data_IF_431582668430
#
_entry.id   IF_431582668430
#
_cell.length_a   1.000
_cell.length_b   1.000
_cell.length_c   1.000
_cell.angle_alpha   90.00
_cell.angle_beta   90.00
_cell.angle_gamma   90.00
#
_symmetry.space_group_name_H-M   'P 1'
#
loop_
_entity.id
_entity.type
_entity.pdbx_description
1 polymer ?
#
# COMPACT_ATOMS: atom_id res chain seq x y z
N UNK A 1 41.32 -8.19 5.35
CA UNK A 1 40.93 -8.06 6.74
C UNK A 1 40.46 -9.32 7.36
N UNK A 2 40.75 -10.15 8.21
CA UNK A 2 40.66 -10.71 9.30
C UNK A 2 40.29 -10.78 10.63
N UNK A 3 38.72 -11.46 11.13
CA UNK A 3 39.07 -11.63 12.34
C UNK A 3 39.05 -13.06 13.08
N UNK A 4 40.63 -12.75 14.03
CA UNK A 4 41.36 -13.74 14.14
C UNK A 4 40.76 -13.86 15.78
N UNK A 5 40.37 -14.96 16.31
CA UNK A 5 40.14 -15.08 17.98
C UNK A 5 41.00 -15.88 18.76
N UNK A 6 41.80 -16.94 17.78
CA UNK A 6 43.13 -17.40 18.33
C UNK A 6 44.28 -16.61 18.49
N UNK A 7 44.76 -16.46 19.39
CA UNK A 7 46.30 -15.73 19.83
C UNK A 7 47.38 -16.65 18.56
N UNK A 8 47.56 -17.77 18.40
CA UNK A 8 48.62 -18.16 18.37
C UNK A 8 48.07 -17.94 16.24
N UNK A 9 47.49 -18.32 15.87
CA UNK A 9 46.93 -17.65 14.53
C UNK A 9 47.15 -16.29 13.82
N UNK A 10 46.71 -15.73 15.30
CA UNK A 10 47.11 -13.93 15.07
C UNK A 10 48.33 -13.50 14.78
N UNK A 11 49.16 -14.16 15.81
CA UNK A 11 51.01 -13.91 15.86
C UNK A 11 51.05 -14.77 14.32
N UNK A 12 50.68 -15.53 13.96
CA UNK A 12 51.43 -16.46 12.38
C UNK A 12 50.84 -15.33 11.42
N UNK A 13 49.90 -14.85 11.26
CA UNK A 13 49.17 -14.41 10.59
C UNK A 13 49.72 -12.76 10.17
N UNK A 14 49.75 -11.79 11.42
CA UNK A 14 50.06 -10.97 11.49
C UNK A 14 51.87 -10.43 11.03
N UNK A 15 52.39 -11.70 10.48
CA UNK A 15 53.57 -11.13 9.77
C UNK A 15 53.99 -11.67 8.23
N UNK A 16 52.57 -11.61 7.77
CA UNK A 16 52.15 -11.46 6.51
C UNK A 16 51.89 -10.19 5.71
N UNK A 17 52.52 -9.58 5.01
CA UNK A 17 52.39 -8.32 4.27
C UNK A 17 50.94 -7.54 4.10
N UNK A 18 50.17 -6.78 4.42
CA UNK A 18 49.08 -6.66 3.92
C UNK A 18 47.99 -7.49 4.59
N UNK A 19 48.10 -8.26 5.40
CA UNK A 19 47.51 -8.59 6.30
C UNK A 19 46.57 -8.09 7.73
N UNK A 20 45.64 -7.15 7.73
CA UNK A 20 45.53 -6.37 8.71
C UNK A 20 44.40 -7.52 10.33
N UNK A 21 44.53 -8.09 11.15
CA UNK A 21 44.23 -8.62 11.72
C UNK A 21 43.77 -8.24 13.07
N UNK A 22 41.96 -8.27 13.41
CA UNK A 22 41.05 -7.96 14.31
C UNK A 22 40.76 -8.49 15.06
N UNK A 23 40.87 -8.50 16.38
CA UNK A 23 40.11 -9.40 17.69
C UNK A 23 38.76 -9.44 17.69
N UNK A 24 37.74 -8.68 16.63
CA UNK A 24 36.23 -8.78 17.37
C UNK A 24 35.53 -8.19 16.03
N UNK A 25 34.94 -8.32 15.69
CA UNK A 25 33.71 -7.28 15.00
C UNK A 25 33.68 -5.62 15.25
N UNK A 26 33.37 -5.43 16.61
CA UNK A 26 33.38 -4.02 16.96
C UNK A 26 34.74 -3.58 16.97
N UNK A 27 36.22 -3.70 16.87
CA UNK A 27 37.27 -3.40 16.36
C UNK A 27 37.86 -3.00 15.17
N UNK A 28 36.56 -3.39 14.16
CA UNK A 28 36.68 -3.32 12.74
C UNK A 28 35.68 -1.80 12.50
N UNK A 29 34.28 -2.14 13.55
CA UNK A 29 33.47 -1.42 13.49
C UNK A 29 33.85 0.04 14.11
N UNK A 30 35.01 0.06 14.89
CA UNK A 30 35.73 1.14 15.65
C UNK A 30 36.54 1.72 14.32
N UNK A 31 36.96 1.46 13.73
CA UNK A 31 37.80 1.76 12.32
C UNK A 31 37.39 3.19 11.94
N UNK A 32 38.33 4.57 11.74
CA UNK A 32 37.47 5.64 11.63
C UNK A 32 37.25 6.09 10.65
N UNK A 33 37.68 5.30 9.27
CA UNK A 33 36.37 5.32 8.09
C UNK A 33 35.10 4.84 8.52
N UNK A 34 35.11 3.56 8.89
CA UNK A 34 33.99 2.57 9.11
C UNK A 34 32.61 3.78 10.48
N UNK A 35 33.41 4.28 11.36
CA UNK A 35 32.74 5.38 12.13
C UNK A 35 32.22 6.13 11.34
N UNK A 36 33.04 7.18 10.68
CA UNK A 36 32.23 8.06 10.16
C UNK A 36 31.17 7.69 9.19
N UNK A 37 31.59 6.74 8.29
CA UNK A 37 30.32 5.70 7.48
C UNK A 37 29.06 5.55 8.36
N UNK A 38 29.15 5.21 9.53
CA UNK A 38 28.09 4.76 10.43
C UNK A 38 27.45 5.84 11.16
N UNK A 39 28.27 6.65 11.23
CA UNK A 39 27.69 7.95 11.32
C UNK A 39 26.62 8.88 10.36
N UNK A 40 27.22 8.93 9.14
CA UNK A 40 26.50 9.50 8.29
C UNK A 40 24.97 8.83 8.10
N UNK A 41 24.85 6.89 8.15
CA UNK A 41 24.19 6.01 7.98
C UNK A 41 22.85 6.39 8.76
N UNK A 42 23.49 6.30 10.79
CA UNK A 42 22.46 6.75 11.44
C UNK A 42 21.72 7.98 11.52
N UNK A 43 22.67 9.04 10.93
CA UNK A 43 22.02 10.65 10.53
C UNK A 43 20.91 10.21 9.73
N UNK A 44 21.29 9.75 8.64
CA UNK A 44 20.76 9.27 7.58
C UNK A 44 19.24 8.85 7.89
N UNK A 45 18.99 7.98 8.99
CA UNK A 45 17.98 6.81 9.30
C UNK A 45 17.40 7.69 9.98
N UNK A 46 17.86 8.95 10.92
CA UNK A 46 16.83 9.71 11.94
C UNK A 46 16.07 10.65 11.29
N UNK A 47 16.58 10.95 10.28
CA UNK A 47 16.08 12.22 9.11
C UNK A 47 14.71 11.33 8.39
N UNK A 48 14.89 10.21 7.99
CA UNK A 48 13.90 9.33 7.46
C UNK A 48 13.08 8.77 8.54
N UNK A 49 13.29 8.62 9.86
CA UNK A 49 12.22 8.90 10.66
C UNK A 49 11.72 9.89 11.39
N UNK A 50 12.39 10.96 11.12
CA UNK A 50 11.67 11.81 11.44
C UNK A 50 10.23 12.66 10.40
N UNK A 51 10.59 12.34 9.21
CA UNK A 51 9.86 12.23 8.00
C UNK A 51 8.49 11.06 8.05
N UNK A 52 8.72 10.11 8.76
CA UNK A 52 7.64 9.09 8.64
C UNK A 52 6.78 9.53 10.42
N UNK A 53 7.84 9.98 11.06
CA UNK A 53 7.42 10.18 12.52
C UNK A 53 5.94 11.83 12.00
N UNK A 54 6.35 12.50 11.38
CA UNK A 54 5.88 13.70 10.59
C UNK A 54 4.44 12.87 10.01
N UNK A 55 4.66 12.63 9.13
CA UNK A 55 3.91 12.08 8.17
C UNK A 55 2.49 11.05 8.81
N UNK A 56 3.10 10.58 10.20
CA UNK A 56 1.91 9.96 10.76
C UNK A 56 1.05 10.89 11.80
N UNK A 57 1.53 11.96 12.01
CA UNK A 57 0.71 12.81 12.63
C UNK A 57 -0.69 12.96 11.82
N UNK A 58 -1.79 13.04 12.85
CA UNK A 58 -3.33 13.21 12.59
C UNK A 58 -3.56 14.06 11.61
N UNK A 59 -2.63 15.50 11.73
CA UNK A 59 -2.94 16.96 11.13
C UNK A 59 -2.30 16.47 9.07
N UNK A 60 -1.19 15.97 9.49
CA UNK A 60 -0.52 15.50 8.31
C UNK A 60 -1.34 14.48 7.36
N UNK A 61 -2.39 13.27 8.23
CA UNK A 61 -2.95 12.15 7.99
C UNK A 61 -4.30 13.03 6.67
N UNK A 62 -4.81 14.01 7.93
CA UNK A 62 -6.02 14.56 7.54
C UNK A 62 -5.80 15.52 6.06
N UNK A 63 -4.69 16.50 5.55
CA UNK A 63 -4.44 17.06 4.83
C UNK A 63 -4.25 16.47 3.09
N UNK A 64 -3.78 15.17 4.31
CA UNK A 64 -3.65 14.29 2.54
C UNK A 64 -4.75 13.47 2.06
N UNK A 65 -5.87 13.11 2.95
CA UNK A 65 -6.94 12.51 2.55
C UNK A 65 -8.09 13.37 2.07
N UNK A 66 -7.91 14.73 3.02
CA UNK A 66 -8.57 15.40 1.99
C UNK A 66 -8.51 15.93 0.26
N UNK A 67 -7.04 15.97 0.40
CA UNK A 67 -6.70 16.14 -0.85
C UNK A 67 -6.47 15.16 -1.81
N UNK A 68 -7.11 13.69 -1.54
CA UNK A 68 -7.40 12.53 -2.04
C UNK A 68 -8.82 13.16 -2.02
N UNK A 69 -9.97 13.14 -1.70
CA UNK A 69 -11.18 13.45 -1.66
C UNK A 69 -11.44 14.15 -2.19
N UNK A 70 -10.88 15.56 -2.30
CA UNK A 70 -11.11 16.54 -3.43
C UNK A 70 -10.56 16.62 -4.77
N UNK A 71 -9.76 15.72 -5.09
CA UNK A 71 -8.68 14.94 -6.27
C UNK A 71 -9.42 14.01 -6.93
N UNK A 72 -10.29 13.12 -6.31
CA UNK A 72 -11.12 12.15 -6.56
C UNK A 72 -10.08 11.05 -7.52
N UNK A 73 -8.97 11.04 -6.58
CA UNK A 73 -8.18 10.25 -7.17
C UNK A 73 -8.44 8.28 -7.07
N UNK A 74 -9.28 8.50 -6.55
CA UNK A 74 -10.05 6.83 -6.24
C UNK A 74 -11.27 7.00 -8.04
N UNK A 75 -11.09 6.24 -8.49
CA UNK A 75 -11.36 6.27 -10.23
C UNK A 75 -12.82 6.14 -9.95
N UNK A 76 -13.60 6.76 -9.64
CA UNK A 76 -15.32 6.74 -9.64
C UNK A 76 -15.30 6.47 -11.02
N UNK A 77 -16.25 5.38 -11.13
CA UNK A 77 -16.87 4.92 -12.39
C UNK A 77 -16.49 4.23 -13.32
N UNK A 78 -14.89 3.92 -12.49
CA UNK A 78 -13.90 2.68 -13.34
C UNK A 78 -14.95 1.29 -13.51
N UNK A 79 -15.13 0.31 -14.36
CA UNK A 79 -15.33 -1.16 -14.31
C UNK A 79 -14.06 -2.00 -13.70
N UNK A 80 -13.80 -2.50 -12.61
CA UNK A 80 -12.93 -3.39 -12.59
C UNK A 80 -13.30 -5.08 -12.99
N UNK A 81 -12.26 -5.58 -13.18
CA UNK A 81 -12.31 -7.03 -14.19
C UNK A 81 -12.23 -7.80 -12.90
N UNK A 82 -12.24 -9.41 -12.56
CA UNK A 82 -12.37 -10.66 -12.26
C UNK A 82 -11.15 -10.54 -11.28
N UNK A 83 -9.92 -10.03 -11.89
CA UNK A 83 -8.66 -10.16 -11.27
C UNK A 83 -8.30 -9.26 -10.43
N UNK A 84 -9.07 -8.30 -9.76
CA UNK A 84 -9.15 -7.36 -9.14
C UNK A 84 -10.17 -7.83 -7.98
N UNK A 85 -11.35 -8.30 -7.88
CA UNK A 85 -12.32 -8.55 -7.52
C UNK A 85 -12.28 -9.63 -6.19
N UNK A 86 -11.98 -9.07 -5.20
CA UNK A 86 -12.55 -10.46 -4.00
C UNK A 86 -14.12 -10.69 -3.51
N UNK A 87 -14.70 -11.55 -3.88
CA UNK A 87 -15.99 -12.09 -3.27
C UNK A 87 -15.77 -12.20 -1.75
N UNK A 88 -17.29 -12.21 -1.28
CA UNK A 88 -17.72 -13.17 -0.15
C UNK A 88 -17.27 -14.40 -0.26
N UNK A 89 -17.33 -15.32 0.88
CA UNK A 89 -16.92 -16.70 0.39
C UNK A 89 -18.10 -17.10 0.28
N UNK A 90 -19.28 -16.98 0.12
CA UNK A 90 -20.37 -17.37 -0.12
C UNK A 90 -20.70 -17.23 -1.56
N UNK A 91 -19.73 -16.41 -2.40
CA UNK A 91 -19.88 -16.00 -3.71
C UNK A 91 -18.93 -16.37 -4.51
N UNK A 92 -17.58 -17.20 -3.59
CA UNK A 92 -16.58 -17.38 -3.86
C UNK A 92 -16.20 -18.81 -4.10
N UNK A 93 -17.25 -19.69 -3.80
CA UNK A 93 -17.74 -20.87 -3.59
C UNK A 93 -18.23 -21.53 -4.75
N UNK A 94 -19.02 -20.41 -5.45
CA UNK A 94 -20.13 -20.35 -6.92
C UNK A 94 -19.10 -20.44 -8.47
N UNK A 95 -19.43 -21.27 -9.44
CA UNK A 95 -19.24 -21.39 -10.66
C UNK A 95 -19.66 -19.95 -11.40
N UNK A 96 -18.26 -18.84 -11.48
CA UNK A 96 -18.92 -17.59 -12.00
C UNK A 96 -18.12 -17.55 -13.22
N UNK A 97 -19.03 -16.91 -14.21
CA UNK A 97 -18.16 -16.91 -15.52
C UNK A 97 -17.25 -15.20 -15.77
N UNK A 98 -18.15 -14.29 -15.26
CA UNK A 98 -17.37 -12.78 -15.65
C UNK A 98 -18.15 -12.15 -14.23
N UNK A 99 -16.97 -11.21 -13.67
CA UNK A 99 -17.65 -10.57 -12.92
C UNK A 99 -17.10 -9.23 -12.90
N UNK A 100 -18.01 -8.12 -12.47
CA UNK A 100 -17.76 -7.05 -12.75
C UNK A 100 -18.06 -6.00 -11.56
N UNK A 101 -17.10 -5.34 -10.80
CA UNK A 101 -17.68 -4.24 -10.24
C UNK A 101 -17.46 -3.17 -10.65
N UNK A 102 -18.76 -1.96 -10.15
CA UNK A 102 -18.10 -0.73 -11.14
C UNK A 102 -18.38 0.12 -9.29
N UNK A 103 -17.80 0.94 -9.39
CA UNK A 103 -17.91 1.88 -8.09
C UNK A 103 -18.60 3.18 -8.45
N UNK A 104 -19.55 3.27 -7.82
CA UNK A 104 -20.84 4.26 -7.57
C UNK A 104 -20.06 5.73 -7.26
N UNK A 105 -19.71 5.22 -5.70
CA UNK A 105 -19.68 6.72 -4.61
C UNK A 105 -18.82 6.18 -3.73
N UNK A 106 -17.70 6.99 -3.30
CA UNK A 106 -16.77 7.16 -2.15
C UNK A 106 -17.97 7.31 -1.25
N UNK A 107 -17.47 6.46 -0.03
CA UNK A 107 -17.81 7.48 1.72
C UNK A 107 -16.92 7.71 2.26
N UNK A 108 -15.70 7.46 2.22
CA UNK A 108 -14.61 7.76 3.11
C UNK A 108 -13.17 6.80 2.73
N UNK A 109 -11.84 7.66 2.81
CA UNK A 109 -11.04 6.94 2.78
C UNK A 109 -9.88 7.47 4.12
N UNK A 110 -9.78 5.97 3.87
CA UNK A 110 -8.63 5.67 5.27
C UNK A 110 -7.11 5.48 4.67
N UNK A 111 -6.42 6.34 5.30
CA UNK A 111 -4.81 5.79 5.04
C UNK A 111 -4.07 5.18 6.67
N UNK A 112 -3.18 4.20 6.64
CA UNK A 112 -2.73 3.88 7.53
C UNK A 112 -1.21 4.59 8.13
N UNK A 113 -0.14 3.98 7.91
CA UNK A 113 0.98 4.60 8.58
C UNK A 113 1.98 4.62 7.87
N UNK A 114 3.69 5.36 7.63
CA UNK A 114 3.87 5.54 6.76
C UNK A 114 4.92 4.91 6.52
N UNK A 115 5.10 4.40 5.30
CA UNK A 115 6.68 3.20 4.87
C UNK A 115 7.40 4.06 3.69
N UNK A 116 9.07 3.58 4.37
CA UNK A 116 9.51 4.65 3.68
C UNK A 116 9.93 3.50 2.67
N UNK A 117 9.96 4.01 1.03
CA UNK A 117 10.52 3.08 0.11
C UNK A 117 11.95 3.47 -1.07
N UNK A 118 12.14 4.35 -0.15
CA UNK A 118 13.91 4.66 -0.33
C UNK A 118 14.08 6.05 -1.63
N UNK A 119 14.65 6.48 -2.17
CA UNK A 119 15.08 7.96 -2.97
C UNK A 119 13.50 8.56 -2.91
N UNK A 120 13.09 8.94 -1.61
CA UNK A 120 12.18 10.28 -1.21
C UNK A 120 11.11 9.86 -1.56
N UNK A 121 10.53 8.14 -1.32
CA UNK A 121 9.30 7.81 -1.48
C UNK A 121 8.94 7.37 -0.44
N UNK A 122 7.56 7.99 -0.26
CA UNK A 122 6.96 6.82 0.99
C UNK A 122 5.59 6.66 0.87
N UNK A 123 5.12 5.37 1.32
CA UNK A 123 4.11 4.89 0.86
C UNK A 123 2.73 4.53 2.41
N UNK A 124 1.45 4.99 2.09
CA UNK A 124 0.72 4.29 2.88
C UNK A 124 -0.77 3.36 2.63
N UNK A 125 -0.52 2.24 3.19
CA UNK A 125 -2.02 1.66 2.90
C UNK A 125 -2.86 2.58 3.31
N UNK A 126 -3.63 2.35 1.79
CA UNK A 126 -4.81 3.10 1.58
C UNK A 126 -6.20 2.23 1.94
N UNK A 127 -7.31 2.10 2.68
CA UNK A 127 -8.65 1.94 2.30
C UNK A 127 -9.68 2.86 2.20
N UNK A 128 -10.42 2.72 0.89
CA UNK A 128 -11.39 3.30 0.61
C UNK A 128 -12.48 2.70 1.04
N UNK A 129 -13.54 3.44 1.60
CA UNK A 129 -15.11 2.71 1.56
C UNK A 129 -16.23 3.16 0.49
N UNK A 130 -16.42 2.43 -0.22
CA UNK A 130 -17.24 2.64 -1.83
C UNK A 130 -18.38 1.81 -1.64
N UNK A 131 -19.27 2.49 -2.05
CA UNK A 131 -20.57 1.99 -2.57
C UNK A 131 -20.54 1.49 -4.31
N UNK A 132 -21.11 0.58 -4.81
CA UNK A 132 -20.51 -0.01 -6.01
C UNK A 132 -21.73 -0.93 -6.65
N UNK A 133 -21.77 -1.11 -7.84
CA UNK A 133 -22.69 -2.56 -8.26
C UNK A 133 -21.95 -3.28 -9.26
N UNK A 134 -22.49 -4.59 -8.50
CA UNK A 134 -21.46 -5.89 -8.81
C UNK A 134 -22.96 -6.94 -9.90
N UNK A 135 -21.91 -7.10 -10.56
CA UNK A 135 -22.46 -7.65 -12.07
C UNK A 135 -21.90 -9.06 -12.22
N UNK A 136 -22.53 -10.42 -12.23
CA UNK A 136 -21.91 -11.28 -12.46
C UNK A 136 -23.00 -12.31 -13.33
N UNK A 137 -22.34 -13.45 -14.21
CA UNK A 137 -22.38 -14.64 -14.95
C UNK A 137 -22.65 -15.75 -14.24
N UNK A 138 -24.08 -16.73 -13.76
CA UNK A 138 -24.03 -18.04 -13.33
C UNK A 138 -25.19 -18.78 -13.95
N UNK A 139 -24.79 -19.67 -13.74
CA UNK A 139 -25.95 -21.21 -13.76
C UNK A 139 -27.21 -20.36 -13.33
N UNK A 140 -28.56 -20.77 -13.55
CA UNK A 140 -29.57 -20.51 -12.80
C UNK A 140 -29.96 -21.62 -11.73
N UNK A 141 -29.31 -22.90 -11.24
CA UNK A 141 -29.32 -23.66 -10.60
C UNK A 141 -28.41 -23.33 -9.18
N UNK A 142 -27.22 -23.04 -9.68
CA UNK A 142 -26.26 -22.27 -8.71
C UNK A 142 -26.85 -21.09 -8.08
N UNK A 143 -27.59 -20.01 -8.70
CA UNK A 143 -28.00 -18.35 -8.42
C UNK A 143 -29.30 -19.09 -7.45
N UNK A 144 -30.16 -20.00 -7.86
CA UNK A 144 -30.93 -20.48 -6.59
C UNK A 144 -30.56 -21.24 -5.79
N UNK A 145 -29.44 -21.84 -5.00
CA UNK A 145 -28.70 -22.32 -4.31
C UNK A 145 -28.20 -21.15 -3.56
N UNK A 146 -27.96 -19.86 -3.89
CA UNK A 146 -27.86 -18.60 -3.15
C UNK A 146 -28.13 -18.59 -1.54
N UNK A 147 -27.85 -18.35 -0.96
CA UNK A 147 -27.87 -18.04 0.32
C UNK A 147 -29.43 -17.20 0.30
N UNK A 148 -30.74 -16.94 1.07
CA UNK A 148 -31.73 -16.15 0.82
C UNK A 148 -31.49 -14.61 1.03
N UNK A 149 -30.24 -14.19 1.64
CA UNK A 149 -30.00 -12.80 1.94
C UNK A 149 -29.26 -12.19 0.24
N UNK A 150 -28.89 -12.97 -0.22
CA UNK A 150 -28.10 -12.91 -1.44
C UNK A 150 -29.08 -12.51 -2.43
N UNK A 151 -30.26 -13.84 -2.72
CA UNK A 151 -31.25 -13.97 -3.52
C UNK A 151 -32.22 -12.74 -3.24
N UNK A 152 -32.36 -12.27 -2.26
CA UNK A 152 -33.28 -11.09 -1.97
C UNK A 152 -32.49 -9.83 -2.52
N UNK A 153 -31.36 -9.46 -2.01
CA UNK A 153 -30.37 -8.38 -2.62
C UNK A 153 -29.78 -8.26 -3.82
N UNK A 154 -30.10 -9.49 -4.47
CA UNK A 154 -29.47 -9.37 -6.29
C UNK A 154 -30.66 -9.74 -6.89
N UNK A 155 -30.40 -9.12 -7.74
CA UNK A 155 -31.87 -9.03 -9.30
C UNK A 155 -31.33 -10.10 -10.41
N UNK A 156 -31.69 -10.87 -10.52
CA UNK A 156 -31.54 -11.67 -11.80
C UNK A 156 -32.15 -11.37 -13.18
N UNK A 157 -31.93 -11.58 -13.89
CA UNK A 157 -32.58 -11.48 -15.20
C UNK A 157 -31.93 -12.73 -16.19
N UNK A 158 -33.04 -13.15 -16.74
CA UNK A 158 -32.71 -14.39 -17.82
C UNK A 158 -31.88 -13.73 -19.48
N UNK A 159 -30.40 -14.52 -19.93
CA UNK A 159 -30.00 -14.03 -20.90
C UNK A 159 -30.84 -14.91 -21.78
N UNK A 160 -31.63 -14.79 -22.82
CA UNK A 160 -32.33 -15.18 -23.75
C UNK A 160 -31.70 -16.24 -24.49
N UNK A 161 -32.24 -17.21 -24.63
CA UNK A 161 -30.91 -18.60 -25.16
C UNK A 161 -30.27 -19.14 -24.17
N UNK A 162 -29.84 -19.14 -22.91
CA UNK A 162 -28.82 -19.25 -22.38
C UNK A 162 -29.55 -20.25 -20.64
N UNK A 163 -28.83 -21.32 -20.35
CA UNK A 163 -29.11 -21.70 -19.36
C UNK A 163 -28.23 -21.12 -17.67
N UNK A 164 -28.22 -19.97 -18.24
CA UNK A 164 -27.21 -18.87 -17.16
C UNK A 164 -27.80 -17.77 -17.20
N UNK A 165 -27.86 -16.80 -16.13
CA UNK A 165 -28.38 -15.99 -15.37
C UNK A 165 -27.74 -14.56 -15.20
N UNK A 166 -27.86 -13.34 -15.23
CA UNK A 166 -27.09 -12.63 -15.24
C UNK A 166 -27.46 -11.51 -13.84
N UNK A 167 -26.63 -11.67 -12.99
CA UNK A 167 -26.98 -11.51 -11.65
C UNK A 167 -26.75 -9.88 -11.63
N UNK A 168 -27.10 -9.18 -10.74
CA UNK A 168 -26.88 -7.81 -10.54
C UNK A 168 -27.27 -7.34 -8.95
N UNK A 169 -26.34 -6.41 -8.46
CA UNK A 169 -26.81 -5.46 -7.20
C UNK A 169 -26.04 -4.41 -6.65
N UNK A 170 -26.43 -3.72 -5.88
CA UNK A 170 -26.10 -3.54 -5.39
C UNK A 170 -24.87 -3.82 -3.76
N UNK A 171 -23.91 -3.04 -3.94
CA UNK A 171 -22.85 -3.63 -2.37
C UNK A 171 -21.80 -2.80 -1.84
N UNK A 172 -21.47 -3.22 -0.96
CA UNK A 172 -20.45 -2.17 -0.14
C UNK A 172 -19.00 -2.65 -0.67
N UNK A 173 -17.67 -1.73 -0.81
CA UNK A 173 -16.53 -2.61 -1.33
C UNK A 173 -15.82 -1.76 -0.33
N UNK A 174 -14.70 -2.44 0.05
CA UNK A 174 -13.13 -1.63 0.41
C UNK A 174 -12.54 -1.78 -1.06
N UNK A 175 -12.22 -0.36 -1.53
CA UNK A 175 -11.04 -0.49 -2.63
C UNK A 175 -9.55 -0.47 -1.23
N UNK A 176 -9.30 -1.43 -1.68
CA UNK A 176 -7.65 -1.93 -1.14
C UNK A 176 -6.56 -0.90 -2.36
N UNK A 177 -5.56 -0.31 -1.44
CA UNK A 177 -4.52 0.03 -2.49
C UNK A 177 -3.56 0.73 -2.12
N UNK A 178 -2.51 1.36 -2.65
CA UNK A 178 -1.00 1.74 -1.98
C UNK A 178 -1.44 3.48 -2.36
N UNK A 179 -1.01 4.34 -1.76
CA UNK A 179 -0.48 5.51 -1.81
C UNK A 179 0.75 5.83 -1.82
N UNK A 180 1.64 6.55 -2.94
CA UNK A 180 2.54 6.44 -2.96
C UNK A 180 3.31 8.18 -3.03
N UNK A 181 3.54 8.97 -1.77
CA UNK A 181 3.97 10.39 -1.91
C UNK A 181 5.58 9.62 -2.73
N UNK A 182 5.70 10.58 -3.39
CA UNK A 182 7.51 10.65 -4.45
C UNK A 182 7.63 12.36 -4.15
N UNK A 183 9.09 12.75 -3.89
CA UNK A 183 9.93 13.95 -4.78
C UNK A 183 9.87 14.46 -2.64
N UNK A 184 10.06 13.68 -1.89
CA UNK A 184 10.34 14.22 -0.33
C UNK A 184 12.17 14.27 -0.32
N UNK A 185 12.15 15.41 -0.04
CA UNK A 185 13.85 15.50 0.28
C UNK A 185 14.00 15.17 1.88
N UNK A 186 15.40 14.12 2.04
CA UNK A 186 15.06 13.22 3.22
C UNK A 186 15.95 14.70 3.82
N UNK A 187 16.44 15.57 3.53
CA UNK A 187 17.03 16.64 4.38
C UNK A 187 16.16 18.00 5.19
N UNK A 188 15.12 17.38 4.34
CA UNK A 188 14.13 18.58 4.68
C UNK A 188 13.42 18.40 6.24
N UNK A 189 13.17 19.04 6.98
CA UNK A 189 12.56 19.56 8.85
C UNK A 189 11.39 19.36 8.40
N UNK A 190 10.98 18.64 9.53
CA UNK A 190 9.36 18.34 9.69
C UNK A 190 8.26 20.01 9.67
N UNK A 191 9.00 20.80 9.67
CA UNK A 191 8.07 22.05 9.13
C UNK A 191 7.95 22.13 7.85
N UNK A 192 9.12 22.08 7.41
CA UNK A 192 9.21 22.62 5.45
C UNK A 192 8.14 21.25 5.34
N UNK A 193 8.38 19.89 5.53
CA UNK A 193 7.20 19.09 4.95
C UNK A 193 5.80 18.98 5.39
N UNK A 194 5.85 19.52 6.23
CA UNK A 194 4.14 19.93 6.65
C UNK A 194 3.42 21.45 5.94
N UNK A 195 4.60 22.31 5.16
CA UNK A 195 4.41 23.04 4.23
C UNK A 195 4.18 22.33 3.26
N UNK A 196 4.76 22.01 2.89
CA UNK A 196 4.86 21.21 1.33
C UNK A 196 3.64 20.26 1.30
N UNK A 197 3.15 19.41 2.37
CA UNK A 197 2.12 18.96 2.04
C UNK A 197 0.39 19.43 2.65
N UNK A 198 0.51 20.89 2.79
CA UNK A 198 -0.49 21.57 2.77
C UNK A 198 -0.95 22.05 1.36
N UNK A 199 0.00 22.02 0.67
CA UNK A 199 -0.16 22.76 -0.79
C UNK A 199 -0.53 21.70 -1.82
N UNK A 200 0.03 19.95 -1.47
CA UNK A 200 -0.03 19.07 -2.48
C UNK A 200 -1.37 19.33 -3.58
N UNK A 201 -0.90 18.75 -4.28
CA UNK A 201 -1.67 19.35 -5.94
C UNK A 201 -1.39 20.67 -6.28
N UNK A 202 -0.82 21.38 -5.89
CA UNK A 202 -0.87 22.78 -5.96
C UNK A 202 0.14 22.78 -7.26
N UNK A 203 0.75 23.42 -8.63
CA UNK A 203 1.34 23.57 -9.61
C UNK A 203 2.96 23.61 -9.57
N UNK A 204 3.56 23.93 -7.99
CA UNK A 204 4.70 24.22 -7.35
C UNK A 204 4.65 22.93 -6.18
N UNK A 205 4.43 22.13 -6.34
CA UNK A 205 4.57 21.28 -5.13
C UNK A 205 5.66 20.34 -5.61
N UNK A 206 6.52 20.00 -5.02
CA UNK A 206 7.89 19.14 -5.20
C UNK A 206 7.48 17.39 -4.76
N UNK A 207 5.80 17.49 -3.77
CA UNK A 207 5.39 16.34 -3.71
C UNK A 207 4.39 15.82 -4.68
N UNK A 208 4.82 14.59 -5.56
CA UNK A 208 3.83 13.92 -6.77
C UNK A 208 2.76 12.94 -5.24
N UNK A 209 1.99 12.78 -5.93
CA UNK A 209 1.21 11.68 -5.19
C UNK A 209 0.06 10.34 -6.14
N UNK A 210 0.64 9.01 -5.66
CA UNK A 210 -0.06 8.18 -6.86
C UNK A 210 -0.86 7.24 -5.95
N UNK A 211 -1.73 6.73 -6.79
CA UNK A 211 -2.78 5.56 -6.03
C UNK A 211 -2.61 4.73 -7.17
N UNK A 212 -2.58 3.33 -6.23
CA UNK A 212 -2.07 2.13 -6.97
C UNK A 212 -3.56 0.93 -6.49
N UNK A 213 -4.17 0.79 -7.23
CA UNK A 213 -5.16 -0.18 -6.69
C UNK A 213 -4.55 -1.46 -6.76
N UNK A 214 -4.77 -2.36 -5.94
CA UNK A 214 -4.25 -3.39 -5.59
C UNK A 214 -5.39 -4.78 -5.42
N UNK A 215 -6.45 -4.25 -4.86
CA UNK A 215 -7.81 -5.07 -5.18
C UNK A 215 -9.06 -4.11 -4.46
N UNK A 216 -10.55 -4.93 -4.84
CA UNK A 216 -11.56 -4.38 -4.60
C UNK A 216 -12.07 -5.69 -3.62
N UNK A 217 -12.56 -5.39 -2.17
CA UNK A 217 -13.04 -6.82 -1.50
C UNK A 217 -14.68 -5.78 -1.36
N UNK A 218 -15.46 -6.92 -1.68
CA UNK A 218 -16.82 -6.99 -1.53
C UNK A 218 -17.39 -7.43 -0.09
N UNK A 219 -17.94 -6.17 0.31
CA UNK A 219 -17.87 -6.65 2.29
C UNK A 219 -19.52 -6.94 2.66
N UNK A 220 -20.78 -5.64 1.79
CA UNK A 220 -22.16 -6.24 2.03
C UNK A 220 -22.57 -6.34 1.06
N UNK A 221 -23.78 -6.77 0.64
CA UNK A 221 -24.74 -7.18 -0.41
C UNK A 221 -26.51 -6.42 0.45
N UNK A 222 -27.17 -5.88 -0.56
CA UNK A 222 -27.72 -5.14 -0.26
C UNK A 222 -29.32 -5.70 -1.02
#
# INVERSE_FOLDING_TARGET
MVVVKDGALRNAISTLDNVRTYESLPEILDLPALKKILAELNVGEKKVKSIIDTLATSDCRYDITEYLNENQLVKIEESYDENFIELPYELDDIEINTCEVQIRNLQGIFIDSPTYLGNGKFSYTLVAECHASLSFHCGNDIYESLPYEYRKALSKSEVSGQSEVRVKGDVDVAFQGVLVLSGIDENTDSGQLKVHLSYLGAERSPIDCEINLEKLKVEEVY
#
